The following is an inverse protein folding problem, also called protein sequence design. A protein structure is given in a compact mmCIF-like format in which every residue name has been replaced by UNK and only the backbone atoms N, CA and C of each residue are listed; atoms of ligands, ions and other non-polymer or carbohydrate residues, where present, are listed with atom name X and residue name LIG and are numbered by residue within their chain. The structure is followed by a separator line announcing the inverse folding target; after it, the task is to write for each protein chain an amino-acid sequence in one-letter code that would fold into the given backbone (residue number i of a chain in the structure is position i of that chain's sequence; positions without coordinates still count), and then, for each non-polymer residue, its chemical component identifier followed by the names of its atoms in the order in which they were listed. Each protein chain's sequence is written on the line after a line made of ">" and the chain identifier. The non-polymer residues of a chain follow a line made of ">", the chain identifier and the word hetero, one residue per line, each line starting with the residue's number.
data_IF_290534675257
#
_entry.id   IF_290534675257
#
_cell.length_a   1.000
_cell.length_b   1.000
_cell.length_c   1.000
_cell.angle_alpha   90.00
_cell.angle_beta   90.00
_cell.angle_gamma   90.00
#
_symmetry.space_group_name_H-M   'P 1'
#
loop_
_entity.id
_entity.type
_entity.pdbx_description
1 polymer ?
#
# COMPACT_ATOMS: atom_id res chain seq x y z
N UNK A 1 -24.02 0.46 18.00
CA UNK A 1 -24.43 2.14 17.77
C UNK A 1 -23.12 2.64 17.27
N UNK A 2 -22.89 2.86 15.88
CA UNK A 2 -22.00 3.50 15.23
C UNK A 2 -21.71 5.14 15.37
N UNK A 3 -21.21 5.46 16.32
CA UNK A 3 -20.98 6.68 16.93
C UNK A 3 -20.91 7.81 15.58
N UNK A 4 -22.30 8.85 15.13
CA UNK A 4 -21.98 9.54 13.90
C UNK A 4 -21.88 11.17 14.48
N UNK A 5 -20.69 11.82 13.80
CA UNK A 5 -20.81 13.39 14.13
C UNK A 5 -21.24 14.67 12.68
N UNK A 6 -22.13 15.31 13.38
CA UNK A 6 -22.35 16.28 12.35
C UNK A 6 -21.54 16.82 11.45
N UNK A 7 -20.86 17.22 10.96
CA UNK A 7 -19.82 17.84 10.25
C UNK A 7 -20.61 18.86 9.10
N UNK A 8 -20.64 20.35 9.00
CA UNK A 8 -20.27 20.92 7.95
C UNK A 8 -19.09 20.97 6.89
N UNK A 9 -19.30 20.64 5.66
CA UNK A 9 -18.17 20.76 4.32
C UNK A 9 -18.63 21.59 3.39
N UNK A 10 -18.19 21.88 2.87
CA UNK A 10 -18.05 22.85 1.12
C UNK A 10 -18.03 21.99 0.52
N UNK A 11 -18.65 21.48 -0.46
CA UNK A 11 -19.07 20.60 -1.85
C UNK A 11 -19.05 21.10 -3.61
N UNK A 12 -18.18 21.13 -4.05
CA UNK A 12 -18.53 21.75 -5.50
C UNK A 12 -19.95 21.38 -5.50
N UNK A 13 -20.61 22.79 -6.22
CA UNK A 13 -21.85 22.31 -6.65
C UNK A 13 -22.17 21.09 -7.74
N UNK A 14 -21.30 21.19 -9.08
CA UNK A 14 -21.61 20.37 -10.02
C UNK A 14 -21.16 19.03 -9.53
N UNK A 15 -20.20 18.73 -8.88
CA UNK A 15 -19.98 17.22 -8.09
C UNK A 15 -21.14 16.97 -7.29
N UNK A 16 -21.55 17.60 -6.50
CA UNK A 16 -23.15 17.52 -5.43
C UNK A 16 -24.14 17.28 -6.52
N UNK A 17 -24.44 17.69 -7.22
CA UNK A 17 -25.22 17.50 -8.56
C UNK A 17 -25.15 16.26 -9.58
N UNK A 18 -23.57 15.67 -9.86
CA UNK A 18 -23.53 14.50 -10.13
C UNK A 18 -23.95 13.05 -9.37
N UNK A 19 -23.40 13.77 -7.73
CA UNK A 19 -23.76 12.74 -6.78
C UNK A 19 -25.32 12.45 -6.41
N UNK A 20 -26.35 13.82 -6.53
CA UNK A 20 -27.61 13.76 -6.98
C UNK A 20 -28.49 12.82 -7.60
N UNK A 21 -27.64 12.53 -8.72
CA UNK A 21 -28.07 12.33 -10.35
C UNK A 21 -27.95 10.54 -9.87
N UNK A 22 -26.82 10.64 -9.20
CA UNK A 22 -25.93 9.05 -9.69
C UNK A 22 -26.32 8.20 -8.43
N UNK A 23 -26.88 9.14 -7.18
CA UNK A 23 -26.84 8.57 -6.01
C UNK A 23 -28.57 8.61 -5.35
N UNK A 24 -29.08 7.38 -4.51
CA UNK A 24 -30.29 8.11 -3.83
C UNK A 24 -29.93 8.39 -2.67
N UNK A 25 -30.92 9.60 -2.40
CA UNK A 25 -31.00 10.59 -1.19
C UNK A 25 -30.48 9.80 -0.05
N UNK A 26 -30.83 8.48 0.57
CA UNK A 26 -30.66 7.82 1.73
C UNK A 26 -29.15 7.25 1.48
N UNK A 27 -28.67 7.10 0.76
CA UNK A 27 -27.41 6.27 0.28
C UNK A 27 -26.62 6.97 0.57
N UNK A 28 -26.45 8.83 -0.09
CA UNK A 28 -25.21 9.68 0.07
C UNK A 28 -24.67 9.79 0.85
N UNK A 29 -24.94 9.58 2.49
CA UNK A 29 -24.40 9.84 3.17
C UNK A 29 -22.90 8.71 3.36
N UNK A 30 -23.48 7.43 3.38
CA UNK A 30 -23.06 6.43 3.37
C UNK A 30 -21.82 6.18 2.28
N UNK A 31 -22.61 6.38 0.70
CA UNK A 31 -21.02 6.51 -0.05
C UNK A 31 -20.41 7.62 0.29
N UNK A 32 -20.61 8.49 0.53
CA UNK A 32 -19.27 10.07 0.79
C UNK A 32 -18.58 9.30 2.31
N UNK A 33 -19.07 8.38 3.44
CA UNK A 33 -18.21 7.88 3.99
C UNK A 33 -17.39 7.09 3.57
N UNK A 34 -17.89 5.89 2.75
CA UNK A 34 -17.18 4.80 2.27
C UNK A 34 -15.76 5.56 1.32
N UNK A 35 -16.05 6.46 0.66
CA UNK A 35 -14.87 7.33 -0.05
C UNK A 35 -14.25 7.66 0.85
N UNK A 36 -14.44 8.65 1.66
CA UNK A 36 -13.40 9.19 2.56
C UNK A 36 -12.81 8.18 3.41
N UNK A 37 -13.51 6.65 3.74
CA UNK A 37 -12.53 6.00 4.51
C UNK A 37 -11.31 5.09 3.76
N UNK A 38 -12.21 5.01 2.30
CA UNK A 38 -11.10 4.49 1.50
C UNK A 38 -9.94 5.14 1.08
N UNK A 39 -10.20 6.83 0.54
CA UNK A 39 -8.82 8.04 0.92
C UNK A 39 -8.19 7.89 1.42
N UNK A 40 -8.53 7.53 2.72
CA UNK A 40 -7.51 7.93 4.01
C UNK A 40 -6.81 6.44 3.91
N UNK A 41 -7.60 5.58 3.99
CA UNK A 41 -6.76 4.07 3.84
C UNK A 41 -5.33 3.94 2.88
N UNK A 42 -5.64 4.67 1.48
CA UNK A 42 -5.01 4.94 0.70
C UNK A 42 -3.93 5.77 1.07
N UNK A 43 -4.23 6.66 1.65
CA UNK A 43 -3.23 7.56 1.89
C UNK A 43 -2.49 7.24 3.82
N UNK A 44 -2.55 6.39 4.31
CA UNK A 44 -2.03 5.85 5.31
C UNK A 44 -1.07 4.25 4.25
N UNK A 45 -1.66 4.11 3.36
CA UNK A 45 -0.58 3.14 2.79
C UNK A 45 0.35 3.75 1.67
N UNK A 46 0.64 4.77 1.35
CA UNK A 46 1.17 5.87 0.85
C UNK A 46 2.29 5.98 1.91
N UNK A 47 1.56 6.51 3.12
CA UNK A 47 2.84 7.11 4.06
C UNK A 47 3.51 5.75 4.64
N UNK A 48 2.74 4.93 5.11
CA UNK A 48 3.72 3.54 4.99
C UNK A 48 4.65 3.02 4.35
N UNK A 49 4.50 3.12 2.98
CA UNK A 49 5.89 2.91 1.91
C UNK A 49 6.51 3.66 1.98
N UNK A 50 6.56 5.22 2.30
CA UNK A 50 6.93 6.24 2.70
C UNK A 50 8.06 6.37 3.42
N UNK A 51 7.45 5.93 4.82
CA UNK A 51 8.81 5.30 5.78
C UNK A 51 9.42 4.41 5.64
N UNK A 52 9.28 3.28 4.96
CA UNK A 52 9.71 2.16 4.58
C UNK A 52 10.53 2.34 3.71
N UNK A 53 10.34 2.96 2.66
CA UNK A 53 11.66 3.60 2.16
C UNK A 53 12.55 4.18 2.56
N UNK A 54 12.10 5.40 3.12
CA UNK A 54 13.10 6.53 4.17
C UNK A 54 14.08 5.31 4.89
N UNK A 55 13.43 3.96 5.89
CA UNK A 55 14.20 3.48 6.45
C UNK A 55 15.36 2.49 5.73
N UNK A 56 14.42 2.21 4.48
CA UNK A 56 15.65 1.77 3.60
C UNK A 56 16.86 2.03 2.81
N UNK A 57 16.44 3.96 2.50
CA UNK A 57 17.37 4.68 2.18
C UNK A 57 18.72 5.05 3.78
N UNK A 58 17.96 4.76 4.60
CA UNK A 58 18.93 5.19 5.61
C UNK A 58 19.87 3.58 6.27
N UNK A 59 19.36 2.52 5.72
CA UNK A 59 19.95 1.55 6.06
C UNK A 59 21.01 1.25 5.00
N UNK A 60 20.68 1.62 3.78
CA UNK A 60 21.55 1.75 2.55
C UNK A 60 22.97 2.45 2.98
N UNK A 61 23.03 3.49 3.66
CA UNK A 61 23.41 4.57 3.65
C UNK A 61 24.55 4.24 5.09
N UNK A 62 23.55 3.25 5.75
CA UNK A 62 24.69 2.85 7.06
C UNK A 62 25.49 1.94 6.66
N UNK A 63 25.24 0.53 5.91
CA UNK A 63 25.94 -0.54 5.61
C UNK A 63 26.17 -1.15 4.02
N UNK A 64 26.13 0.20 3.36
CA UNK A 64 25.70 0.06 2.00
C UNK A 64 24.61 -1.19 1.15
N UNK A 65 25.13 -0.86 -0.27
CA UNK A 65 24.01 -1.99 -0.72
C UNK A 65 24.94 -3.46 -0.97
N UNK A 66 24.32 -4.55 -0.26
CA UNK A 66 25.34 -5.59 -0.38
C UNK A 66 24.81 -6.11 -2.20
N UNK A 67 25.41 -6.33 -3.36
CA UNK A 67 25.39 -7.04 -3.94
C UNK A 67 24.24 -8.32 -3.91
N UNK A 68 23.93 -8.53 -4.76
CA UNK A 68 22.57 -9.86 -4.93
C UNK A 68 23.65 -10.84 -5.03
N UNK A 69 23.45 -11.87 -4.03
CA UNK A 69 24.18 -13.33 -3.53
C UNK A 69 23.45 -14.54 -4.09
N UNK A 70 22.14 -14.22 -4.65
CA UNK A 70 21.23 -15.06 -5.22
C UNK A 70 21.82 -16.44 -6.14
N UNK A 71 22.67 -15.84 -7.12
CA UNK A 71 23.29 -16.76 -8.02
C UNK A 71 24.30 -17.50 -7.11
N UNK A 72 24.95 -16.56 -6.53
CA UNK A 72 26.00 -17.39 -5.89
C UNK A 72 25.19 -18.59 -4.59
N UNK A 73 24.77 -18.58 -4.06
CA UNK A 73 23.67 -19.07 -2.87
C UNK A 73 22.96 -20.44 -4.08
N UNK A 74 22.49 -20.17 -5.24
CA UNK A 74 21.84 -21.12 -6.29
C UNK A 74 23.14 -22.35 -6.47
N UNK A 75 24.25 -21.62 -7.15
CA UNK A 75 25.23 -22.22 -7.69
C UNK A 75 26.09 -23.22 -6.38
N UNK A 76 26.11 -22.56 -5.00
CA UNK A 76 25.98 -23.36 -3.93
C UNK A 76 25.42 -24.30 -4.33
N UNK A 77 24.24 -24.48 -4.06
CA UNK A 77 22.87 -25.33 -3.90
C UNK A 77 23.07 -26.13 -4.81
N UNK A 78 23.65 -25.97 -6.64
CA UNK A 78 23.60 -27.01 -7.57
C UNK A 78 24.73 -28.28 -7.89
N UNK A 79 26.14 -27.01 -6.99
CA UNK A 79 27.34 -28.14 -5.95
C UNK A 79 26.98 -28.89 -5.43
N UNK A 80 26.16 -28.72 -4.55
CA UNK A 80 26.03 -29.58 -3.04
C UNK A 80 24.82 -30.42 -3.51
N UNK A 81 24.20 -30.71 -4.42
CA UNK A 81 23.04 -31.28 -5.15
C UNK A 81 23.66 -32.38 -6.00
N UNK A 82 24.80 -32.00 -6.58
CA UNK A 82 25.42 -33.02 -7.61
C UNK A 82 26.40 -33.49 -6.74
N UNK A 83 27.41 -33.13 -5.70
CA UNK A 83 27.78 -34.04 -4.34
C UNK A 83 27.14 -34.73 -4.01
N UNK A 84 26.06 -34.67 -3.65
CA UNK A 84 24.94 -35.40 -2.89
C UNK A 84 24.17 -36.76 -3.98
N UNK A 85 24.01 -36.40 -5.06
CA UNK A 85 23.61 -37.61 -5.89
C UNK A 85 24.48 -38.10 -7.18
N UNK A 86 26.00 -37.54 -7.25
CA UNK A 86 26.84 -38.19 -7.49
C UNK A 86 27.06 -38.03 -9.09
N UNK A 87 25.91 -37.43 -9.57
CA UNK A 87 25.94 -37.07 -11.24
C UNK A 87 27.28 -35.88 -11.28
N UNK A 88 28.43 -36.58 -11.55
CA UNK A 88 29.37 -35.53 -12.37
C UNK A 88 29.15 -35.68 -13.62
#
# INVERSE_FOLDING_TARGET
>A
MTKATRVSLVFPSDLWEEVKRQIPAGERSKVIAEATAQELKQRQRLEALERARALGDELARKYGVMPSCVEDIRQMREERDAQITGLY
#
